data_IF_530365004273
#
_entry.id   IF_530365004273
#
_cell.length_a   1.000
_cell.length_b   1.000
_cell.length_c   1.000
_cell.angle_alpha   90.00
_cell.angle_beta   90.00
_cell.angle_gamma   90.00
#
_symmetry.space_group_name_H-M   'P 1'
#
loop_
_entity.id
_entity.type
_entity.pdbx_description
1 polymer ?
#
# COMPACT_ATOMS: atom_id res chain seq x y z
N UNK A 1 -15.70 0.80 -0.54
CA UNK A 1 -15.21 -0.04 -1.17
C UNK A 1 -13.82 0.30 -0.25
N UNK A 2 -13.21 1.29 0.11
CA UNK A 2 -12.74 1.86 1.35
C UNK A 2 -13.23 0.94 2.64
N UNK A 3 -14.25 0.90 3.17
CA UNK A 3 -14.38 0.04 4.65
C UNK A 3 -14.25 -1.11 4.38
N UNK A 4 -14.39 -1.83 3.65
CA UNK A 4 -13.70 -3.63 2.89
C UNK A 4 -12.70 -3.84 3.39
N UNK A 5 -11.73 -2.53 2.79
CA UNK A 5 -10.12 -2.71 2.88
C UNK A 5 -9.75 -2.74 4.04
N UNK A 6 -10.27 -1.75 4.76
CA UNK A 6 -9.99 -1.32 6.41
C UNK A 6 -10.22 -2.32 7.00
N UNK A 7 -11.52 -3.36 6.74
CA UNK A 7 -11.81 -4.26 7.19
C UNK A 7 -11.08 -5.62 7.62
N UNK A 8 -10.85 -5.74 5.97
CA UNK A 8 -9.40 -6.46 5.80
C UNK A 8 -8.16 -6.29 6.96
N UNK A 9 -7.96 -5.37 6.47
CA UNK A 9 -6.45 -4.63 7.61
C UNK A 9 -6.28 -5.36 8.65
N UNK A 10 -7.68 -4.53 9.27
CA UNK A 10 -8.34 -4.86 10.82
C UNK A 10 -8.39 -6.17 10.91
N UNK A 11 -9.03 -7.10 10.53
CA UNK A 11 -9.41 -8.65 10.17
C UNK A 11 -8.48 -9.75 10.71
N UNK A 12 -7.46 -9.21 9.87
CA UNK A 12 -6.15 -9.62 9.13
C UNK A 12 -5.13 -9.79 11.28
N UNK A 13 -4.82 -11.19 11.24
CA UNK A 13 -3.95 -11.49 12.59
C UNK A 13 -2.03 -10.94 11.87
N UNK A 14 -2.11 -11.67 10.99
CA UNK A 14 -0.58 -11.24 10.10
C UNK A 14 -1.71 -10.29 8.92
N UNK A 15 -0.13 -8.85 8.50
CA UNK A 15 -0.84 -8.40 7.60
C UNK A 15 0.46 -7.93 7.39
N UNK A 16 1.09 -8.48 5.86
CA UNK A 16 2.53 -7.90 4.94
C UNK A 16 2.21 -7.16 3.74
N UNK A 17 2.69 -6.26 4.31
CA UNK A 17 2.90 -5.12 3.30
C UNK A 17 4.36 -5.20 1.51
N UNK A 18 3.76 -5.25 0.47
CA UNK A 18 4.45 -5.62 -0.64
C UNK A 18 4.59 -3.49 -0.70
N UNK A 19 5.29 -3.36 -1.31
CA UNK A 19 6.38 -1.49 -1.45
C UNK A 19 6.24 -1.58 -2.76
N UNK A 20 5.64 -2.05 -3.99
CA UNK A 20 6.15 -1.81 -5.43
C UNK A 20 6.77 -0.02 -5.34
N UNK A 21 7.67 0.03 -6.25
CA UNK A 21 8.25 1.59 -6.43
C UNK A 21 8.79 0.83 -8.16
N UNK A 22 8.08 1.76 -9.03
CA UNK A 22 8.82 1.58 -10.42
C UNK A 22 9.03 2.93 -11.32
N UNK A 23 9.54 3.04 -12.24
CA UNK A 23 9.56 3.67 -12.97
C UNK A 23 8.78 3.60 -14.24
N UNK A 24 7.98 5.08 -15.14
CA UNK A 24 7.60 4.91 -16.05
C UNK A 24 8.20 5.74 -16.97
N UNK A 25 8.83 5.09 -18.28
CA UNK A 25 9.40 6.31 -19.25
C UNK A 25 8.62 7.21 -19.90
N UNK A 26 7.19 7.46 -20.05
CA UNK A 26 5.94 8.01 -20.68
C UNK A 26 5.46 9.12 -19.62
N UNK A 27 5.17 8.22 -18.30
CA UNK A 27 4.41 8.56 -17.03
C UNK A 27 5.53 8.98 -16.00
N UNK A 28 4.68 9.59 -14.39
CA UNK A 28 5.39 9.70 -13.25
C UNK A 28 6.49 8.49 -13.13
N UNK A 29 6.86 7.78 -12.15
CA UNK A 29 7.41 7.22 -11.18
C UNK A 29 6.13 6.93 -10.26
N UNK A 30 5.65 5.65 -10.20
CA UNK A 30 4.68 5.29 -9.33
C UNK A 30 5.12 3.87 -7.88
N UNK A 31 4.82 4.57 -6.75
CA UNK A 31 4.55 3.96 -5.55
C UNK A 31 3.21 2.84 -5.38
N UNK A 32 3.38 1.90 -5.11
CA UNK A 32 1.96 0.61 -4.56
C UNK A 32 2.82 0.21 -3.58
N UNK A 33 0.95 0.26 -2.52
CA UNK A 33 1.20 -0.83 -1.14
C UNK A 33 0.19 -1.62 -1.87
N UNK A 34 0.75 -2.74 -1.20
CA UNK A 34 -0.08 -3.91 -1.14
C UNK A 34 -0.38 -4.48 -0.12
N UNK A 35 -1.61 -4.91 0.27
CA UNK A 35 -1.71 -5.76 1.61
C UNK A 35 -2.10 -6.91 1.23
N UNK A 36 -1.12 -8.33 1.88
CA UNK A 36 -1.45 -9.17 1.83
C UNK A 36 -1.62 -10.00 3.48
N UNK A 37 -2.42 -10.91 2.97
CA UNK A 37 -3.01 -11.81 4.87
C UNK A 37 -4.03 -12.64 4.53
N UNK A 38 -3.66 -13.55 5.24
CA UNK A 38 -4.72 -14.78 5.17
C UNK A 38 -6.12 -14.58 6.31
N UNK A 39 -7.11 -14.59 5.26
CA UNK A 39 -8.33 -14.50 5.83
C UNK A 39 -8.95 -15.35 5.98
N UNK A 40 -9.96 -16.16 6.83
CA UNK A 40 -10.52 -17.93 6.73
C UNK A 40 -9.84 -18.47 6.00
N UNK A 41 -8.69 -19.14 6.49
CA UNK A 41 -7.92 -19.84 5.36
C UNK A 41 -7.90 -19.24 3.79
N UNK A 42 -7.89 -18.33 3.53
CA UNK A 42 -7.90 -17.77 2.05
C UNK A 42 -6.81 -17.12 1.87
N UNK A 43 -5.76 -16.68 1.21
CA UNK A 43 -4.82 -15.65 0.49
C UNK A 43 -5.53 -14.64 0.03
N UNK A 44 -5.48 -13.21 0.84
CA UNK A 44 -6.29 -12.07 0.12
C UNK A 44 -5.15 -11.11 0.10
N UNK A 45 -5.20 -10.50 -1.15
CA UNK A 45 -4.70 -9.41 -1.55
C UNK A 45 -5.02 -8.41 -2.32
N UNK A 46 -4.47 -7.40 -1.85
CA UNK A 46 -5.27 -6.12 -2.11
C UNK A 46 -4.53 -4.46 -2.41
N UNK A 47 -4.48 -3.73 -3.43
CA UNK A 47 -3.69 -2.54 -3.29
C UNK A 47 -4.55 -1.23 -1.97
N UNK A 48 -3.57 -0.86 -1.27
CA UNK A 48 -3.97 -0.10 -0.12
C UNK A 48 -3.65 0.87 -1.08
N UNK A 49 -2.50 1.41 -1.15
CA UNK A 49 -1.96 2.57 -1.96
C UNK A 49 -1.35 2.20 -3.19
N UNK A 50 -2.07 3.68 -4.24
CA UNK A 50 -1.18 4.15 -6.20
C UNK A 50 -1.05 5.52 -5.93
N UNK A 51 0.49 5.84 -5.51
CA UNK A 51 0.59 7.45 -5.69
C UNK A 51 1.70 7.72 -6.89
N UNK A 52 1.15 8.13 -7.84
CA UNK A 52 1.96 9.10 -8.69
C UNK A 52 3.13 9.77 -8.02
N UNK A 53 4.45 9.23 -8.45
CA UNK A 53 5.64 10.08 -7.48
C UNK A 53 6.00 11.00 -8.79
N UNK A 54 6.35 12.83 -8.66
CA UNK A 54 6.82 13.35 -9.76
C UNK A 54 8.00 14.16 -9.05
N UNK A 55 8.63 14.43 -10.38
CA UNK A 55 10.28 14.21 -9.32
C UNK A 55 11.04 13.75 -8.68
N UNK A 56 12.13 13.99 -8.29
CA UNK A 56 13.36 13.58 -7.38
C UNK A 56 12.39 12.91 -6.34
N UNK A 57 12.24 11.71 -5.94
CA UNK A 57 11.98 10.82 -5.27
C UNK A 57 13.11 10.34 -3.79
N UNK A 58 12.66 10.82 -2.52
CA UNK A 58 13.71 10.68 -1.62
C UNK A 58 12.96 9.38 -0.86
N UNK A 59 13.97 8.84 -0.28
CA UNK A 59 13.16 7.27 0.91
C UNK A 59 12.47 7.94 2.16
N UNK A 60 12.60 9.39 2.36
CA UNK A 60 11.65 10.17 3.28
C UNK A 60 10.46 9.94 2.58
N UNK A 61 9.90 10.85 1.23
CA UNK A 61 9.04 10.93 0.78
C UNK A 61 8.39 9.56 0.78
N UNK A 62 9.30 8.39 0.38
CA UNK A 62 8.41 7.32 0.15
C UNK A 62 7.93 6.69 1.20
N UNK A 63 8.61 6.50 2.52
CA UNK A 63 8.63 6.76 3.60
C UNK A 63 7.54 7.45 4.47
N UNK A 64 7.28 8.36 4.12
CA UNK A 64 5.72 9.58 4.50
C UNK A 64 4.71 9.13 3.57
N UNK A 65 4.67 8.16 2.38
CA UNK A 65 3.32 7.96 1.92
C UNK A 65 2.88 6.58 2.03
N UNK A 66 4.10 6.01 2.95
CA UNK A 66 3.86 4.59 3.50
C UNK A 66 2.93 4.75 4.71
N UNK A 67 3.50 6.05 5.80
CA UNK A 67 2.73 6.33 7.36
C UNK A 67 1.51 7.14 6.58
N UNK A 68 1.19 7.17 5.78
CA UNK A 68 0.20 8.09 5.19
C UNK A 68 -1.13 7.07 4.74
N UNK A 69 -0.69 6.30 4.35
CA UNK A 69 -1.20 4.65 3.60
C UNK A 69 -1.76 4.08 4.96
N UNK A 70 -0.71 3.55 5.71
CA UNK A 70 -0.82 3.05 6.93
C UNK A 70 -1.99 3.43 8.12
N UNK A 71 -2.09 5.12 8.39
CA UNK A 71 -2.81 5.90 9.06
C UNK A 71 -4.14 5.58 8.61
N UNK A 72 -4.44 6.02 7.24
CA UNK A 72 -5.65 5.98 6.23
C UNK A 72 -6.27 4.76 6.92
N UNK A 73 -5.53 3.73 6.58
CA UNK A 73 -6.37 1.89 7.26
C UNK A 73 -6.46 1.86 8.77
N UNK A 74 -5.53 2.40 9.56
CA UNK A 74 -5.57 1.91 10.93
C UNK A 74 -4.57 0.86 11.50
N UNK A 75 -3.67 0.48 9.87
CA UNK A 75 -2.55 -0.38 10.41
C UNK A 75 -1.71 -0.37 11.54
#
# INVERSE_FOLDING_TARGET
MHDRLKAFCSSATFLSLALDTWNDRRLPSFFAITGHAIANGCFESYVLGFVPLWGSHSGSLLLQKHEETINAFGI
#
